data_IF_151996928951
#
_entry.id   IF_151996928951
#
_cell.length_a   1.000
_cell.length_b   1.000
_cell.length_c   1.000
_cell.angle_alpha   90.00
_cell.angle_beta   90.00
_cell.angle_gamma   90.00
#
_symmetry.space_group_name_H-M   'P 1'
#
loop_
_entity.id
_entity.type
_entity.pdbx_description
1 polymer ?
#
# COMPACT_ATOMS: atom_id res chain seq x y z
N UNK A 1 -7.50 15.71 20.49
CA UNK A 1 -8.14 14.21 19.45
C UNK A 1 -6.17 14.06 19.03
N UNK A 2 -6.05 12.78 20.00
CA UNK A 2 -4.71 12.10 19.50
C UNK A 2 -4.85 11.12 18.05
N UNK A 3 -4.36 11.13 17.34
CA UNK A 3 -4.64 10.92 15.80
C UNK A 3 -3.18 9.70 15.81
N UNK A 4 -3.56 8.31 16.13
CA UNK A 4 -2.86 7.30 16.07
C UNK A 4 -1.66 7.41 15.41
N UNK A 5 -0.16 7.22 15.88
CA UNK A 5 0.91 7.09 15.16
C UNK A 5 1.04 6.11 13.79
N UNK A 6 0.15 5.65 13.08
CA UNK A 6 0.02 4.80 11.95
C UNK A 6 -0.62 5.40 10.78
N UNK A 7 0.02 6.49 10.37
CA UNK A 7 -0.64 7.44 8.49
C UNK A 7 0.93 7.32 7.94
N UNK A 8 1.48 5.88 7.46
CA UNK A 8 2.52 5.53 6.84
C UNK A 8 2.22 5.68 5.07
N UNK A 9 2.26 7.06 4.97
CA UNK A 9 2.31 7.35 3.46
C UNK A 9 3.43 7.55 2.81
N UNK A 10 3.97 6.60 2.08
CA UNK A 10 4.89 6.10 1.25
C UNK A 10 4.48 6.70 -0.43
N UNK A 11 5.21 8.31 -0.63
CA UNK A 11 5.30 8.90 -1.83
C UNK A 11 6.65 8.90 -2.57
N UNK A 12 6.57 7.81 -3.80
CA UNK A 12 7.91 8.52 -5.01
C UNK A 12 6.88 9.22 -5.75
N UNK A 13 7.68 9.36 -6.96
CA UNK A 13 7.14 10.39 -7.91
C UNK A 13 6.07 9.63 -8.83
N UNK A 14 6.12 7.93 -9.06
CA UNK A 14 6.04 7.57 -9.81
C UNK A 14 4.61 6.54 -9.08
N UNK A 15 4.84 6.23 -7.46
CA UNK A 15 3.84 5.23 -6.96
C UNK A 15 3.96 5.98 -5.40
N UNK A 16 2.70 5.50 -4.90
CA UNK A 16 1.92 5.77 -3.85
C UNK A 16 1.53 4.82 -2.96
N UNK A 17 1.92 4.56 -1.52
CA UNK A 17 0.97 3.77 -1.15
C UNK A 17 0.49 4.36 0.29
N UNK A 18 -0.85 4.13 0.78
CA UNK A 18 -1.29 4.54 1.87
C UNK A 18 -1.71 3.24 3.11
N UNK A 19 -1.08 2.98 4.28
CA UNK A 19 -1.57 2.23 4.92
C UNK A 19 -2.79 2.71 6.28
N UNK A 20 -4.09 2.46 6.54
CA UNK A 20 -4.85 2.79 6.75
C UNK A 20 -5.28 1.57 8.08
N UNK A 21 -5.08 1.63 9.40
CA UNK A 21 -5.96 0.69 10.11
C UNK A 21 -7.46 1.06 10.40
N UNK A 22 -8.03 0.19 10.05
CA UNK A 22 -9.83 0.43 10.65
C UNK A 22 -10.29 0.55 12.27
N UNK A 23 -10.86 1.62 12.48
CA UNK A 23 -11.05 1.97 13.80
C UNK A 23 -12.14 0.96 14.68
N UNK A 24 -12.93 0.11 14.01
CA UNK A 24 -13.90 -0.63 14.61
C UNK A 24 -13.47 -1.85 13.97
N UNK A 25 -13.08 -2.06 13.25
CA UNK A 25 -12.56 -3.68 12.94
C UNK A 25 -10.92 -4.34 13.07
N UNK A 26 -10.69 -4.97 13.34
CA UNK A 26 -9.22 -5.20 12.99
C UNK A 26 -8.73 -5.99 11.91
N UNK A 27 -8.98 -5.04 10.79
CA UNK A 27 -8.46 -4.93 9.20
C UNK A 27 -7.71 -3.80 8.96
N UNK A 28 -6.73 -3.56 8.09
CA UNK A 28 -6.08 -2.83 7.52
C UNK A 28 -6.49 -2.86 6.01
N UNK A 29 -6.65 -1.42 5.79
CA UNK A 29 -6.87 -0.47 4.19
C UNK A 29 -5.21 -0.33 3.54
N UNK A 30 -4.93 -0.49 2.73
CA UNK A 30 -4.44 -0.62 1.54
C UNK A 30 -4.56 0.84 0.43
N UNK A 31 -4.69 1.28 0.20
CA UNK A 31 -4.77 2.43 -1.01
C UNK A 31 -2.89 2.86 -1.44
N UNK A 32 -3.37 1.72 -2.84
CA UNK A 32 -1.97 2.73 -3.92
C UNK A 32 -2.49 3.06 -5.18
N UNK A 33 -1.61 3.52 -5.30
CA UNK A 33 -1.66 4.08 -6.54
C UNK A 33 -0.12 3.62 -7.61
N UNK A 34 0.02 4.07 -8.89
CA UNK A 34 1.01 4.07 -9.39
C UNK A 34 0.63 4.48 -11.04
N UNK A 35 1.87 4.77 -11.18
CA UNK A 35 2.11 5.66 -12.93
C UNK A 35 2.86 5.04 -13.78
N UNK A 36 2.58 4.77 -14.59
CA UNK A 36 3.19 4.02 -15.85
C UNK A 36 3.42 5.18 -17.45
N UNK A 37 3.90 4.24 -18.23
CA UNK A 37 4.09 5.44 -19.40
C UNK A 37 2.98 5.25 -20.21
N UNK A 38 2.26 3.91 -19.88
CA UNK A 38 1.30 3.53 -20.74
C UNK A 38 0.22 2.50 -19.67
N UNK A 39 -0.66 1.98 -19.74
CA UNK A 39 -1.72 1.43 -18.85
C UNK A 39 -1.48 -0.01 -18.62
N UNK A 40 -0.67 -0.56 -19.40
CA UNK A 40 -0.25 -2.06 -19.21
C UNK A 40 1.35 -1.94 -18.65
N UNK A 41 1.79 -0.59 -18.54
CA UNK A 41 3.21 -0.32 -17.74
C UNK A 41 2.85 0.25 -16.03
N UNK A 42 1.55 0.71 -16.09
CA UNK A 42 0.73 1.20 -14.90
C UNK A 42 0.30 -0.41 -13.82
N UNK A 43 -0.07 -1.34 -14.47
CA UNK A 43 -1.37 -2.20 -14.62
C UNK A 43 0.39 -3.46 -13.33
N UNK A 44 1.13 -3.63 -14.56
CA UNK A 44 2.61 -4.55 -14.22
C UNK A 44 3.18 -4.17 -12.60
N UNK A 45 3.37 -2.94 -12.89
CA UNK A 45 3.49 -1.63 -11.82
C UNK A 45 2.69 -2.03 -10.40
N UNK A 46 1.59 -2.01 -10.87
CA UNK A 46 0.65 -2.35 -9.39
C UNK A 46 0.68 -3.81 -9.23
N UNK A 47 0.36 -4.71 -9.99
CA UNK A 47 0.98 -5.97 -9.61
C UNK A 47 2.00 -6.68 -9.19
N UNK A 48 3.13 -5.85 -9.26
CA UNK A 48 4.64 -5.97 -8.92
C UNK A 48 4.56 -5.88 -7.30
N UNK A 49 3.80 -4.59 -7.30
CA UNK A 49 3.82 -3.40 -5.54
C UNK A 49 2.71 -4.22 -4.77
N UNK A 50 1.46 -5.20 -5.31
CA UNK A 50 0.76 -5.83 -4.87
C UNK A 50 1.06 -7.35 -4.10
N UNK A 51 1.72 -8.25 -5.14
CA UNK A 51 2.58 -8.83 -4.24
C UNK A 51 3.79 -8.71 -3.41
N UNK A 52 4.45 -7.73 -3.50
CA UNK A 52 5.71 -7.82 -2.66
C UNK A 52 5.04 -7.17 -1.40
N UNK A 53 4.07 -6.38 -1.79
CA UNK A 53 3.05 -6.03 0.02
C UNK A 53 2.87 -7.41 0.92
N UNK A 54 2.17 -8.23 -0.26
CA UNK A 54 1.74 -9.29 0.80
C UNK A 54 2.51 -10.39 0.99
N UNK A 55 3.53 -10.37 0.49
CA UNK A 55 5.09 -11.12 0.77
C UNK A 55 5.57 -10.88 2.30
N UNK A 56 5.58 -8.84 2.25
CA UNK A 56 5.97 -8.55 2.87
C UNK A 56 4.90 -8.84 4.46
N UNK A 57 3.89 -9.01 4.39
CA UNK A 57 2.91 -9.39 5.25
C UNK A 57 3.00 -10.61 5.92
N UNK A 58 2.90 -11.14 5.11
CA UNK A 58 3.09 -12.80 5.52
C UNK A 58 4.31 -12.92 6.09
N UNK A 59 5.58 -12.67 6.12
CA UNK A 59 6.65 -12.78 6.24
C UNK A 59 6.63 -11.96 8.40
N UNK A 60 5.66 -10.86 8.26
CA UNK A 60 5.41 -10.42 9.44
C UNK A 60 4.65 -11.05 10.19
N UNK A 61 4.25 -11.65 9.76
CA UNK A 61 2.59 -12.29 10.69
C UNK A 61 3.12 -14.17 10.99
N UNK A 62 4.13 -14.69 10.57
CA UNK A 62 4.78 -15.89 10.59
C UNK A 62 6.15 -15.71 11.21
#
# INVERSE_FOLDING_TARGET
>A
MDIPKANVMEFNEDCWCCLRPSGTEPKIKFYIGVKGADKKEAENRLISLKSCLLQRIDNILN
#
